data_IF_970772340849
#
_entry.id   IF_970772340849
#
_cell.length_a   1.000
_cell.length_b   1.000
_cell.length_c   1.000
_cell.angle_alpha   90.00
_cell.angle_beta   90.00
_cell.angle_gamma   90.00
#
_symmetry.space_group_name_H-M   'P 1'
#
loop_
_entity.id
_entity.type
_entity.pdbx_description
1 polymer ?
#
# COMPACT_ATOMS: atom_id res chain seq x y z
N UNK A 1 -28.84 -23.22 5.10
CA UNK A 1 -27.45 -23.20 4.73
C UNK A 1 -26.92 -22.55 5.36
N UNK A 2 -25.49 -22.53 5.95
CA UNK A 2 -24.57 -21.79 6.71
C UNK A 2 -23.87 -20.67 5.65
N UNK A 3 -24.40 -19.68 6.24
CA UNK A 3 -23.76 -18.52 5.51
C UNK A 3 -22.43 -18.55 6.18
N UNK A 4 -21.53 -18.56 5.70
CA UNK A 4 -19.91 -18.52 5.96
C UNK A 4 -19.72 -17.09 6.85
N UNK A 5 -19.06 -17.16 7.89
CA UNK A 5 -18.65 -15.83 8.73
C UNK A 5 -17.43 -15.21 8.41
N UNK A 6 -17.80 -13.87 8.10
CA UNK A 6 -17.13 -12.87 8.36
C UNK A 6 -15.65 -13.14 8.12
N UNK A 7 -14.42 -12.19 6.93
CA UNK A 7 -13.27 -12.20 7.01
C UNK A 7 -13.23 -10.82 7.00
N UNK A 8 -14.07 -9.77 6.92
CA UNK A 8 -14.03 -8.58 6.41
C UNK A 8 -14.20 -7.50 7.55
N UNK A 9 -13.46 -8.03 8.95
CA UNK A 9 -13.23 -6.90 9.60
C UNK A 9 -11.57 -6.83 10.25
N UNK A 10 -10.38 -6.75 9.45
CA UNK A 10 -9.15 -7.10 9.59
C UNK A 10 -8.51 -5.32 9.85
N UNK A 11 -9.16 -4.50 9.07
CA UNK A 11 -9.00 -2.87 8.78
C UNK A 11 -10.38 -1.98 9.89
N UNK A 12 -9.35 -1.92 11.15
CA UNK A 12 -10.47 -1.47 12.08
C UNK A 12 -10.06 0.30 11.65
N UNK A 13 -10.85 1.31 11.52
CA UNK A 13 -10.80 2.59 11.53
C UNK A 13 -9.19 3.05 10.87
N UNK A 14 -9.27 2.32 9.59
CA UNK A 14 -8.44 2.41 8.60
C UNK A 14 -7.16 2.89 9.16
N UNK A 15 -6.81 1.70 9.60
CA UNK A 15 -5.22 1.07 10.57
C UNK A 15 -5.26 -0.77 10.17
N UNK A 16 -4.35 -0.94 10.14
CA UNK A 16 -4.20 -2.51 10.06
C UNK A 16 -4.25 -2.67 11.05
N UNK A 17 -5.37 -4.00 11.55
CA UNK A 17 -5.72 -5.17 12.98
C UNK A 17 -4.75 -5.94 12.89
N UNK A 18 -4.19 -6.75 11.83
CA UNK A 18 -3.01 -7.58 12.23
C UNK A 18 -2.33 -7.59 10.34
N UNK A 19 -1.56 -8.51 10.23
CA UNK A 19 -0.93 -8.68 8.85
C UNK A 19 -2.34 -9.89 7.65
N UNK A 20 -2.72 -9.03 6.82
CA UNK A 20 -3.56 -9.79 5.71
C UNK A 20 -3.08 -10.58 5.29
N UNK A 21 -4.03 -11.58 5.16
CA UNK A 21 -4.17 -13.46 5.33
C UNK A 21 -3.44 -12.99 3.51
N UNK A 22 -2.86 -14.25 2.92
CA UNK A 22 -2.04 -14.57 1.74
C UNK A 22 -3.78 -13.87 0.51
N UNK A 23 -4.46 -14.74 1.03
CA UNK A 23 -5.96 -14.53 -0.15
C UNK A 23 -6.20 -12.59 -0.11
N UNK A 24 -5.97 -11.78 0.83
CA UNK A 24 -6.34 -10.72 1.03
C UNK A 24 -4.92 -10.18 0.28
N UNK A 25 -3.70 -10.57 0.42
CA UNK A 25 -2.45 -9.77 -0.27
C UNK A 25 -2.89 -9.90 -1.82
N UNK A 26 -2.76 -11.36 -2.21
CA UNK A 26 -3.40 -11.52 -4.00
C UNK A 26 -4.80 -10.59 -4.33
N UNK A 27 -5.35 -10.32 -3.48
CA UNK A 27 -6.64 -9.65 -3.80
C UNK A 27 -6.21 -8.20 -3.58
N UNK A 28 -5.77 -7.61 -3.11
CA UNK A 28 -5.54 -5.81 -2.90
C UNK A 28 -4.56 -5.69 -2.80
N UNK A 29 -3.33 -6.29 -2.90
CA UNK A 29 -1.86 -6.32 -2.80
C UNK A 29 -0.82 -6.37 -4.18
N UNK A 30 -1.80 -6.84 -4.97
CA UNK A 30 -1.33 -7.66 -5.97
C UNK A 30 -1.17 -5.94 -7.11
N UNK A 31 0.27 -5.88 -7.60
CA UNK A 31 0.29 -4.61 -8.39
C UNK A 31 0.07 -5.05 -9.70
N UNK A 32 -1.27 -4.75 -10.47
CA UNK A 32 -1.08 -4.58 -12.25
C UNK A 32 -0.36 -3.80 -12.93
N UNK A 33 -0.49 -4.16 -14.19
CA UNK A 33 0.56 -3.58 -14.83
C UNK A 33 0.43 -1.76 -15.27
N UNK A 34 -0.62 -1.25 -14.98
CA UNK A 34 -1.07 0.17 -14.48
C UNK A 34 -0.43 0.45 -13.31
N UNK A 35 -0.32 -0.12 -12.54
CA UNK A 35 0.17 0.28 -10.80
C UNK A 35 1.63 0.17 -11.42
N UNK A 36 2.19 -0.80 -11.68
CA UNK A 36 3.91 -1.46 -11.94
C UNK A 36 4.32 -0.22 -12.94
N UNK A 37 3.03 0.63 -14.21
CA UNK A 37 4.13 1.99 -15.01
C UNK A 37 4.27 2.80 -13.62
N UNK A 38 3.15 3.43 -13.35
CA UNK A 38 3.12 4.18 -11.98
C UNK A 38 4.22 4.28 -11.08
N UNK A 39 4.47 2.58 -10.53
CA UNK A 39 5.74 2.92 -9.23
C UNK A 39 6.72 2.84 -10.48
N UNK A 40 7.16 2.04 -11.26
CA UNK A 40 8.66 2.30 -11.89
C UNK A 40 8.94 3.95 -12.23
N UNK A 41 7.94 4.98 -12.17
CA UNK A 41 7.91 6.21 -12.76
C UNK A 41 8.84 6.94 -11.12
N UNK A 42 8.86 5.92 -10.51
CA UNK A 42 9.53 6.73 -8.88
C UNK A 42 11.20 6.37 -8.85
N UNK A 43 12.08 7.06 -8.46
CA UNK A 43 13.09 7.08 -8.34
C UNK A 43 13.29 6.96 -7.22
N UNK A 44 14.78 5.30 -6.64
CA UNK A 44 15.12 4.90 -6.22
C UNK A 44 14.08 3.56 -5.32
N UNK A 45 14.66 2.67 -4.80
CA UNK A 45 14.20 1.60 -4.31
C UNK A 45 12.61 2.14 -2.90
N UNK A 46 12.96 2.59 -2.35
CA UNK A 46 12.43 2.59 -1.00
C UNK A 46 11.15 3.76 -1.14
N UNK A 47 11.14 4.82 -2.59
CA UNK A 47 10.03 5.49 -3.24
C UNK A 47 8.94 4.53 -3.65
N UNK A 48 9.84 3.71 -5.03
CA UNK A 48 9.14 3.43 -5.19
C UNK A 48 8.46 1.87 -4.57
N UNK A 49 8.67 1.69 -3.52
CA UNK A 49 8.18 0.30 -2.68
C UNK A 49 7.34 1.18 -1.74
N UNK A 50 7.40 2.39 -1.45
CA UNK A 50 6.82 3.49 -0.75
C UNK A 50 5.07 3.91 -1.16
N UNK A 51 5.52 4.05 -2.59
CA UNK A 51 4.53 4.35 -3.70
C UNK A 51 3.53 3.35 -3.53
N UNK A 52 4.07 1.89 -3.81
CA UNK A 52 3.40 0.64 -3.83
C UNK A 52 2.19 0.35 -2.47
N UNK A 53 3.35 0.95 -1.32
CA UNK A 53 2.44 0.56 0.21
C UNK A 53 1.28 1.47 0.01
N UNK A 54 1.21 2.94 -0.31
CA UNK A 54 0.35 4.00 -0.58
C UNK A 54 -0.94 3.14 -1.12
N UNK A 55 -0.50 2.94 -2.32
CA UNK A 55 -1.78 2.23 -3.61
C UNK A 55 -2.09 1.47 -2.90
N UNK A 56 -1.61 0.31 -2.77
CA UNK A 56 -2.84 -1.07 -2.19
C UNK A 56 -3.02 -0.75 -0.46
N UNK A 57 -2.08 0.03 0.58
CA UNK A 57 -2.90 0.47 1.95
C UNK A 57 -4.35 1.02 1.45
N UNK A 58 -4.38 2.46 0.71
CA UNK A 58 -5.96 2.73 0.35
C UNK A 58 -6.62 1.81 -0.22
N UNK A 59 -6.06 1.10 -1.08
CA UNK A 59 -7.54 0.19 -1.95
C UNK A 59 -7.69 -0.71 -0.41
N UNK A 60 -7.28 -1.25 0.27
CA UNK A 60 -7.31 -1.98 1.60
C UNK A 60 -7.93 -1.26 2.00
N UNK A 61 -7.85 -0.13 2.99
CA UNK A 61 -8.19 0.12 3.95
C UNK A 61 -9.22 1.25 3.59
N UNK A 62 -9.37 1.75 2.42
CA UNK A 62 -10.54 3.09 1.99
C UNK A 62 -10.03 4.16 2.48
N UNK A 63 -8.46 4.20 2.95
CA UNK A 63 -8.12 5.75 3.15
C UNK A 63 -6.48 6.04 3.26
N UNK A 64 -6.11 6.92 2.86
CA UNK A 64 -4.91 6.92 3.86
C UNK A 64 -4.04 6.80 4.76
N UNK A 65 -3.01 6.10 4.98
CA UNK A 65 -2.04 5.97 6.47
C UNK A 65 -1.46 6.72 6.46
N UNK A 66 -1.66 7.55 7.62
CA UNK A 66 -0.72 8.44 8.40
C UNK A 66 0.63 8.65 8.10
N UNK A 67 0.89 7.14 7.98
CA UNK A 67 2.68 6.89 8.19
C UNK A 67 2.25 5.55 7.44
N UNK A 68 2.87 5.56 5.97
CA UNK A 68 2.70 4.26 5.03
C UNK A 68 4.23 3.36 5.86
N UNK A 69 4.97 3.72 6.61
CA UNK A 69 6.10 2.59 7.14
C UNK A 69 5.18 1.92 7.65
N UNK A 70 4.20 2.36 8.32
CA UNK A 70 4.02 1.35 9.57
C UNK A 70 2.88 0.10 9.42
N UNK A 71 3.37 -0.14 7.67
CA UNK A 71 2.18 -1.37 7.11
C UNK A 71 3.00 -3.00 7.86
N UNK A 72 2.20 -3.68 7.95
CA UNK A 72 2.71 -5.01 8.03
C UNK A 72 3.77 -5.02 7.83
N UNK A 73 4.61 -6.46 8.15
CA UNK A 73 5.85 -6.36 7.03
C UNK A 73 5.95 -7.36 5.50
N UNK A 74 4.67 -8.28 6.16
CA UNK A 74 4.13 -8.85 4.77
C UNK A 74 3.58 -8.11 3.75
N UNK A 75 3.07 -7.03 3.80
CA UNK A 75 2.68 -6.36 2.78
C UNK A 75 4.13 -5.77 2.11
N UNK A 76 4.97 -5.38 2.98
CA UNK A 76 6.11 -4.61 2.73
C UNK A 76 6.74 -5.56 1.65
N UNK A 77 6.89 -6.83 2.23
CA UNK A 77 7.81 -7.96 1.52
C UNK A 77 6.50 -8.37 0.36
N UNK A 78 5.67 -8.67 0.35
CA UNK A 78 4.92 -8.86 -0.71
C UNK A 78 4.91 -8.08 -2.11
N UNK A 79 5.40 -6.60 -1.66
CA UNK A 79 5.75 -5.88 -2.50
C UNK A 79 6.71 -5.29 -3.41
N UNK A 80 7.53 -5.54 -2.23
CA UNK A 80 9.03 -5.73 -2.50
C UNK A 80 9.04 -6.86 -3.56
N UNK A 81 8.71 -8.08 -3.17
CA UNK A 81 9.15 -8.98 -4.43
C UNK A 81 8.34 -9.00 -5.61
N UNK A 82 7.17 -8.25 -5.84
CA UNK A 82 6.52 -8.06 -7.18
C UNK A 82 7.64 -6.89 -7.77
N UNK A 83 7.99 -5.80 -7.27
CA UNK A 83 8.91 -4.72 -8.01
C UNK A 83 10.57 -5.39 -7.75
N UNK A 84 10.91 -6.16 -7.62
CA UNK A 84 11.98 -6.85 -7.73
C UNK A 84 13.00 -6.12 -6.31
N UNK A 85 12.80 -6.02 -5.65
CA UNK A 85 13.68 -5.01 -4.86
C UNK A 85 13.96 -5.79 -3.54
N UNK A 86 15.28 -6.37 -3.78
CA UNK A 86 16.12 -7.03 -2.67
C UNK A 86 15.78 -6.61 -1.43
N UNK A 87 15.84 -5.83 -0.45
CA UNK A 87 15.77 -5.04 0.78
C UNK A 87 14.41 -4.25 1.02
N UNK A 88 12.72 -4.76 1.91
CA UNK A 88 11.94 -4.42 1.90
C UNK A 88 11.97 -3.21 3.24
N UNK A 89 13.39 -3.61 3.77
CA UNK A 89 13.45 -2.78 5.02
C UNK A 89 13.82 -0.97 4.47
N UNK A 90 14.37 -1.04 2.74
CA UNK A 90 14.74 0.38 2.68
C UNK A 90 13.28 1.14 2.87
N UNK A 91 12.02 0.57 2.91
CA UNK A 91 10.60 1.29 3.41
C UNK A 91 11.19 2.48 4.37
N UNK A 92 11.96 2.36 4.89
CA UNK A 92 12.06 2.99 6.19
C UNK A 92 12.82 4.74 6.01
N UNK A 93 13.79 3.98 4.32
CA UNK A 93 13.85 5.97 4.32
C UNK A 93 12.44 6.43 3.43
N UNK A 94 11.74 6.12 3.20
CA UNK A 94 10.34 6.36 2.78
C UNK A 94 9.86 7.92 2.63
N UNK A 95 9.72 8.80 2.02
CA UNK A 95 9.22 9.89 2.85
C UNK A 95 9.90 10.62 3.76
N UNK A 96 11.21 10.66 3.86
CA UNK A 96 12.42 11.47 4.90
C UNK A 96 12.84 12.61 4.14
N UNK A 97 12.43 12.58 2.82
CA UNK A 97 12.64 14.01 2.21
C UNK A 97 10.70 14.82 2.32
N UNK A 98 10.95 15.39 3.30
CA UNK A 98 9.62 16.50 3.42
C UNK A 98 8.74 16.84 1.87
N UNK A 99 7.80 16.20 1.69
CA UNK A 99 6.85 16.23 1.04
C UNK A 99 6.61 14.77 0.00
N UNK A 100 7.04 14.34 0.04
CA UNK A 100 7.55 12.88 -1.00
C UNK A 100 6.23 11.87 -0.99
N UNK A 101 5.96 11.84 0.27
CA UNK A 101 4.68 10.96 0.61
C UNK A 101 3.03 11.74 0.38
N UNK A 102 3.60 12.61 0.44
CA UNK A 102 2.37 13.69 0.22
C UNK A 102 2.14 14.04 -1.15
N UNK A 103 3.42 13.74 -2.09
CA UNK A 103 3.28 14.09 -3.54
C UNK A 103 2.62 12.70 -4.30
N UNK A 104 2.94 11.80 -3.67
CA UNK A 104 2.58 10.22 -4.17
C UNK A 104 0.75 10.04 -3.81
N UNK A 105 0.93 10.88 -2.31
CA UNK A 105 -0.68 10.35 -2.03
C UNK A 105 -1.74 11.13 -3.19
N UNK A 106 -1.03 12.25 -3.54
CA UNK A 106 -1.94 13.47 -4.47
C UNK A 106 -2.38 12.69 -5.72
N UNK A 107 -0.73 12.03 -5.99
CA UNK A 107 -1.02 11.30 -6.96
C UNK A 107 -1.95 9.95 -7.52
N UNK A 108 -1.97 9.22 -5.86
CA UNK A 108 -2.71 8.26 -6.45
C UNK A 108 -4.08 8.67 -5.71
N UNK A 109 -4.43 9.63 -5.45
CA UNK A 109 -5.70 10.05 -5.30
C UNK A 109 -6.63 10.68 -7.18
N UNK A 110 -5.68 10.99 -7.60
CA UNK A 110 -5.97 11.69 -8.97
C UNK A 110 -6.22 10.42 -9.96
N UNK A 111 -5.09 9.36 -9.91
CA UNK A 111 -5.50 7.94 -10.25
C UNK A 111 -6.35 7.27 -10.06
N UNK A 112 -6.60 7.11 -9.02
CA UNK A 112 -7.32 6.28 -8.80
C UNK A 112 -9.08 6.67 -8.04
N UNK A 113 -9.42 8.29 -8.72
CA UNK A 113 -10.66 8.69 -8.19
C UNK A 113 -10.73 8.91 -6.95
N UNK A 114 -9.86 8.56 -5.66
CA UNK A 114 -10.47 8.67 -4.22
C UNK A 114 -10.58 9.94 -3.90
N UNK A 115 -11.33 10.79 -3.25
CA UNK A 115 -11.67 11.35 -2.58
C UNK A 115 -11.16 11.50 -0.99
N UNK A 116 -10.65 12.29 -0.91
CA UNK A 116 -10.63 12.74 0.47
C UNK A 116 -12.22 12.84 1.41
N UNK A 117 -12.36 11.40 1.97
CA UNK A 117 -13.71 12.08 3.05
C UNK A 117 -14.11 12.81 3.48
N UNK A 118 -15.16 13.47 3.57
CA UNK A 118 -15.44 15.16 4.15
C UNK A 118 -14.95 15.00 6.10
#
# INVERSE_FOLDING_TARGET
MAVEFLSGEQAEYGAFVGAPSRTELERYFFLDDADREAVQAKRRAHNRLGYAVQLTSVRYLGRFMPDPRQVPAEVAEYLAEQLEIADPSCLKEYGERDGTARSHAGEIQEAGGWRDGP
#
